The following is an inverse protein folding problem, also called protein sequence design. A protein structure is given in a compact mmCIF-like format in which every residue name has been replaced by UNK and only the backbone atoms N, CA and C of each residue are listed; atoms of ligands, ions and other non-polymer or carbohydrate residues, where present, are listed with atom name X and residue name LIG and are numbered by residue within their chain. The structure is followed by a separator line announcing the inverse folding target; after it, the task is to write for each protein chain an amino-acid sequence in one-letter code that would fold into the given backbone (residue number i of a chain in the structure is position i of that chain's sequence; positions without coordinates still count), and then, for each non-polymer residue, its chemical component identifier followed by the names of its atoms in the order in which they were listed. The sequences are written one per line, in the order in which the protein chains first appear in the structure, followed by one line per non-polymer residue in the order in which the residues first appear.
data_IF_206306418540
#
_entry.id   IF_206306418540
#
_cell.length_a   1.000
_cell.length_b   1.000
_cell.length_c   1.000
_cell.angle_alpha   90.00
_cell.angle_beta   90.00
_cell.angle_gamma   90.00
#
_symmetry.space_group_name_H-M   'P 1'
#
loop_
_entity.id
_entity.type
_entity.pdbx_description
1 polymer ?
#
# COMPACT_ATOMS: atom_id res chain seq x y z
N UNK A 1 20.51 17.65 -7.19
CA UNK A 1 19.90 16.24 -8.27
C UNK A 1 19.33 15.39 -7.41
N UNK A 2 17.97 15.60 -8.34
CA UNK A 2 16.36 14.75 -7.59
C UNK A 2 16.36 13.45 -8.62
N UNK A 3 16.47 12.27 -7.68
CA UNK A 3 16.18 10.63 -7.86
C UNK A 3 15.10 11.13 -8.35
N UNK A 4 14.80 10.21 -9.72
CA UNK A 4 13.47 9.83 -9.70
C UNK A 4 13.12 8.71 -9.32
N UNK A 5 11.95 8.79 -9.08
CA UNK A 5 10.96 7.37 -8.49
C UNK A 5 11.25 6.17 -9.36
N UNK A 6 11.13 5.38 -8.67
CA UNK A 6 11.53 3.66 -9.53
C UNK A 6 9.96 3.23 -9.72
N UNK A 7 9.85 2.96 -11.44
CA UNK A 7 8.39 2.72 -11.81
C UNK A 7 8.31 1.06 -11.24
N UNK A 8 8.63 0.76 -10.03
CA UNK A 8 7.82 -0.58 -9.06
C UNK A 8 7.44 -0.32 -7.48
N UNK A 9 6.53 -0.62 -7.33
CA UNK A 9 5.86 -0.66 -6.42
C UNK A 9 5.44 -1.62 -5.66
N UNK A 10 4.79 -0.96 -4.50
CA UNK A 10 4.21 -2.07 -3.42
C UNK A 10 2.74 -1.86 -3.45
N UNK A 11 2.12 -2.37 -3.14
CA UNK A 11 0.43 -2.47 -2.66
C UNK A 11 0.23 -3.66 -1.21
N UNK A 12 0.22 -2.52 -0.32
CA UNK A 12 0.13 -3.40 0.97
C UNK A 12 -1.43 -3.36 1.61
N UNK A 13 -2.45 -4.27 1.18
CA UNK A 13 -3.79 -4.29 1.93
C UNK A 13 -3.42 -4.51 3.35
N UNK A 14 -3.86 -3.91 4.70
CA UNK A 14 -3.42 -3.91 5.56
C UNK A 14 -5.11 -3.94 6.45
N UNK A 15 -5.41 -5.68 6.92
CA UNK A 15 -6.44 -6.05 7.26
C UNK A 15 -6.61 -6.74 8.67
N UNK A 16 -7.43 -6.96 9.13
CA UNK A 16 -7.76 -8.04 10.60
C UNK A 16 -8.41 -9.02 10.45
N UNK A 17 -8.23 -10.14 11.13
CA UNK A 17 -8.81 -11.52 10.77
C UNK A 17 -10.36 -11.59 10.67
N UNK A 18 -10.95 -10.39 10.69
CA UNK A 18 -11.96 -10.06 10.56
C UNK A 18 -12.84 -9.44 9.16
N UNK A 19 -11.29 -9.31 8.70
CA UNK A 19 -11.35 -8.59 6.90
C UNK A 19 -12.18 -7.15 6.83
N UNK A 20 -11.46 -6.59 8.65
CA UNK A 20 -11.62 -4.87 8.11
C UNK A 20 -10.21 -4.53 7.68
N UNK A 21 -10.43 -3.53 6.58
CA UNK A 21 -9.57 -3.10 6.21
C UNK A 21 -9.34 -1.83 6.78
N UNK A 22 -7.34 -1.30 6.46
CA UNK A 22 -7.06 -0.53 6.96
C UNK A 22 -7.30 0.95 6.01
N UNK A 23 -7.90 1.80 5.63
CA UNK A 23 -7.57 3.11 4.67
C UNK A 23 -6.73 4.12 4.80
N UNK A 24 -5.76 5.19 4.55
CA UNK A 24 -5.42 6.31 4.59
C UNK A 24 -5.32 7.35 3.92
N UNK A 25 -6.29 8.55 4.26
CA UNK A 25 -5.83 9.80 3.18
C UNK A 25 -5.04 10.30 2.63
N UNK A 26 -4.65 10.46 1.44
CA UNK A 26 -3.43 11.27 0.84
C UNK A 26 -3.40 12.52 1.01
N UNK A 27 -2.71 13.28 2.08
CA UNK A 27 -2.54 15.20 2.29
C UNK A 27 -2.54 15.64 1.05
N UNK A 28 -2.54 15.21 -0.18
CA UNK A 28 -1.80 15.90 -1.80
C UNK A 28 -3.45 16.10 -2.57
N UNK A 29 -4.30 15.40 -1.51
CA UNK A 29 -5.26 14.81 -2.70
C UNK A 29 -6.70 14.69 -1.51
N UNK A 30 -7.53 15.37 -1.80
CA UNK A 30 -8.60 15.14 -0.75
C UNK A 30 -9.49 14.41 -1.34
N UNK A 31 -9.90 12.86 -0.43
CA UNK A 31 -10.98 11.86 -1.32
C UNK A 31 -10.40 11.04 -1.49
N UNK A 32 -8.73 11.01 -1.32
CA UNK A 32 -7.81 9.55 -2.01
C UNK A 32 -7.96 8.93 -0.86
N UNK A 33 -8.98 7.62 -0.67
CA UNK A 33 -8.38 6.68 0.25
C UNK A 33 -7.81 5.75 -0.39
N UNK A 34 -6.97 5.00 0.27
CA UNK A 34 -5.90 3.84 -0.57
C UNK A 34 -5.54 3.08 0.76
N UNK A 35 -5.17 2.30 0.25
CA UNK A 35 -4.35 1.30 1.12
C UNK A 35 -2.47 1.62 1.12
N UNK A 36 -1.86 1.28 2.00
CA UNK A 36 -0.38 1.13 1.42
C UNK A 36 0.50 0.81 0.19
N UNK A 37 0.80 2.40 -0.20
CA UNK A 37 1.75 1.93 -1.47
C UNK A 37 2.79 2.87 -1.39
N UNK A 38 4.23 2.42 -2.00
CA UNK A 38 4.95 3.29 -2.13
C UNK A 38 6.20 2.49 -3.03
N UNK A 39 7.04 3.33 -4.01
CA UNK A 39 7.99 2.66 -4.53
C UNK A 39 9.12 2.34 -4.34
N UNK A 40 9.86 1.37 -4.74
CA UNK A 40 11.25 0.76 -4.45
C UNK A 40 12.47 1.82 -4.02
N UNK A 41 13.22 2.20 -3.41
CA UNK A 41 14.15 2.84 -2.82
C UNK A 41 15.23 2.65 -4.04
N UNK A 42 15.47 1.16 -4.34
CA UNK A 42 16.65 1.28 -5.23
C UNK A 42 15.74 -0.25 -6.16
N UNK A 43 16.58 -0.28 -7.72
CA UNK A 43 16.11 -1.94 -8.02
C UNK A 43 16.23 -3.30 -7.53
N UNK A 44 17.21 -2.93 -6.94
CA UNK A 44 17.88 -4.54 -6.05
C UNK A 44 17.22 -4.23 -4.77
N UNK A 45 16.20 -3.37 -4.32
CA UNK A 45 15.12 -3.30 -2.79
C UNK A 45 14.44 -4.99 -3.24
N UNK A 46 14.34 -6.25 -2.43
CA UNK A 46 13.29 -7.04 -2.49
C UNK A 46 11.90 -6.24 -2.30
N UNK A 47 10.58 -6.29 -2.77
CA UNK A 47 9.75 -6.42 -2.90
C UNK A 47 9.14 -6.36 -1.57
N UNK A 48 9.25 -7.78 -0.71
CA UNK A 48 8.77 -7.80 0.46
C UNK A 48 9.22 -6.98 1.11
N UNK A 49 10.68 -6.41 1.50
CA UNK A 49 11.02 -5.35 2.44
C UNK A 49 10.68 -3.90 2.08
N UNK A 50 10.60 -3.03 0.63
CA UNK A 50 9.85 -2.17 0.22
C UNK A 50 8.41 -2.42 1.23
N UNK A 51 7.46 -3.48 1.03
CA UNK A 51 6.56 -3.47 1.37
C UNK A 51 6.42 -3.34 2.73
N UNK A 52 7.64 -3.78 3.60
CA UNK A 52 7.92 -3.92 5.37
C UNK A 52 8.05 -2.07 5.50
N UNK A 53 9.03 -1.75 4.81
CA UNK A 53 8.73 -0.16 4.88
C UNK A 53 8.58 0.56 4.59
N UNK A 54 7.71 0.88 3.73
CA UNK A 54 6.40 1.52 3.65
C UNK A 54 5.41 1.27 4.63
N UNK A 55 5.16 0.15 4.83
CA UNK A 55 3.81 0.34 5.60
C UNK A 55 4.47 0.96 7.36
N UNK A 56 5.97 0.81 7.66
CA UNK A 56 6.58 1.34 8.58
C UNK A 56 6.15 2.74 8.75
N UNK A 57 6.53 3.45 7.22
CA UNK A 57 6.68 4.96 7.24
C UNK A 57 5.10 5.23 7.36
N UNK A 58 4.38 4.73 6.82
CA UNK A 58 3.17 5.09 6.19
C UNK A 58 2.16 4.98 7.46
N UNK A 59 2.25 3.85 8.40
CA UNK A 59 1.39 3.25 9.69
C UNK A 59 2.13 3.23 11.30
N UNK A 60 3.56 3.17 10.93
CA UNK A 60 4.10 3.16 12.25
C UNK A 60 4.05 1.50 12.85
N UNK A 61 3.18 1.04 12.17
CA UNK A 61 2.96 -1.07 11.99
C UNK A 61 4.38 -1.75 11.72
N UNK A 62 4.74 -2.40 12.39
CA UNK A 62 6.56 -2.73 12.40
C UNK A 62 6.04 -4.13 11.95
N UNK A 63 6.38 -4.62 10.58
CA UNK A 63 6.51 -5.79 9.99
C UNK A 63 7.49 -6.21 9.62
N UNK A 64 8.35 -5.86 9.72
CA UNK A 64 10.15 -6.33 9.35
C UNK A 64 10.41 -7.67 9.83
N UNK A 65 11.21 -8.63 8.73
CA UNK A 65 11.64 -9.63 9.53
C UNK A 65 12.18 -9.61 11.12
N UNK A 66 11.86 -10.39 11.90
CA UNK A 66 12.10 -10.32 12.96
C UNK A 66 11.20 -9.58 14.40
N UNK A 67 10.29 -8.83 13.37
CA UNK A 67 8.91 -8.21 14.09
C UNK A 67 8.08 -9.11 14.04
N UNK A 68 7.07 -9.05 15.38
CA UNK A 68 6.29 -9.87 15.99
C UNK A 68 4.45 -10.19 14.15
N UNK A 69 4.53 -9.18 13.85
CA UNK A 69 3.77 -9.21 13.22
C UNK A 69 3.99 -9.62 11.35
N UNK A 70 5.61 -9.68 11.52
CA UNK A 70 6.61 -10.33 10.21
C UNK A 70 5.42 -11.55 9.79
N UNK A 71 4.89 -12.38 10.51
CA UNK A 71 4.14 -13.43 9.57
C UNK A 71 2.90 -13.19 9.48
N UNK A 72 2.18 -12.37 9.57
CA UNK A 72 1.04 -11.79 8.57
C UNK A 72 1.26 -10.72 7.77
N UNK A 73 2.98 -10.71 7.01
CA UNK A 73 3.03 -9.88 5.99
C UNK A 73 3.27 -11.09 4.53
N UNK A 74 2.53 -11.10 3.66
CA UNK A 74 2.46 -12.21 2.61
C UNK A 74 2.41 -11.43 1.12
N UNK A 75 3.16 -11.76 0.35
CA UNK A 75 3.20 -11.67 -0.84
C UNK A 75 2.01 -12.37 -1.58
N UNK A 76 1.13 -11.81 -2.18
CA UNK A 76 -0.43 -12.53 -2.71
C UNK A 76 -0.08 -13.03 -4.18
N UNK A 77 1.13 -12.46 -4.68
CA UNK A 77 1.99 -12.74 -6.24
C UNK A 77 0.83 -12.40 -7.38
N UNK A 78 0.39 -11.21 -7.21
CA UNK A 78 -0.64 -10.31 -8.03
C UNK A 78 0.22 -8.97 -8.40
N UNK A 79 0.01 -8.65 -9.76
CA UNK A 79 0.38 -7.82 -9.91
C UNK A 79 -0.32 -6.88 -10.98
N UNK A 80 0.47 -5.24 -10.98
CA UNK A 80 -0.92 -4.58 -11.45
C UNK A 80 0.29 -3.71 -12.60
N UNK A 81 0.16 -3.55 -13.81
CA UNK A 81 0.73 -2.12 -14.57
C UNK A 81 -0.07 -1.33 -14.87
N UNK A 82 -0.12 -0.27 -14.56
CA UNK A 82 -1.22 0.71 -14.90
C UNK A 82 -0.16 1.98 -15.48
N UNK A 83 -1.00 2.86 -16.08
CA UNK A 83 -0.36 4.09 -16.35
C UNK A 83 -0.64 4.96 -15.66
N UNK A 84 1.08 5.84 -14.92
CA UNK A 84 0.81 6.63 -14.42
C UNK A 84 0.34 7.49 -14.50
N UNK A 85 -0.86 8.04 -13.45
CA UNK A 85 -1.71 9.97 -13.68
C UNK A 85 -0.32 10.78 -14.14
N UNK A 86 -0.82 11.41 -15.18
CA UNK A 86 -0.31 12.68 -15.74
C UNK A 86 0.26 13.93 -14.61
N UNK A 87 -0.28 13.80 -13.41
CA UNK A 87 0.03 15.26 -12.29
C UNK A 87 1.11 14.65 -12.01
N UNK A 88 1.22 13.31 -11.74
CA UNK A 88 2.52 12.67 -11.52
C UNK A 88 3.82 11.96 -12.31
N UNK A 89 3.55 12.40 -13.61
CA UNK A 89 4.94 11.94 -13.80
C UNK A 89 6.08 12.30 -13.91
N UNK A 90 5.83 14.04 -13.59
CA UNK A 90 6.91 14.47 -13.47
C UNK A 90 8.29 14.09 -12.37
N UNK A 91 7.42 12.92 -11.73
CA UNK A 91 8.57 12.55 -10.27
C UNK A 91 9.07 10.92 -11.20
N UNK A 92 8.98 10.61 -12.46
CA UNK A 92 9.64 9.69 -12.86
C UNK A 92 10.32 10.60 -13.76
N UNK A 93 11.67 9.49 -14.40
CA UNK A 93 12.33 9.69 -15.49
C UNK A 93 11.58 9.64 -16.88
N UNK A 94 12.05 10.84 -17.67
CA UNK A 94 11.37 11.02 -18.59
C UNK A 94 11.10 9.64 -19.60
N UNK A 95 9.48 10.05 -20.41
CA UNK A 95 9.59 8.71 -20.91
C UNK A 95 8.71 7.32 -20.05
N UNK A 96 9.00 7.42 -18.74
CA UNK A 96 8.26 6.25 -18.08
C UNK A 96 6.94 6.45 -18.14
N UNK A 97 6.16 5.84 -18.48
CA UNK A 97 4.63 6.34 -18.68
C UNK A 97 3.20 5.23 -17.49
N UNK A 98 4.62 3.98 -17.28
CA UNK A 98 3.95 2.63 -16.96
C UNK A 98 4.40 2.52 -15.17
N UNK A 99 3.32 2.04 -14.46
CA UNK A 99 4.44 1.50 -13.00
C UNK A 99 3.82 0.10 -12.27
N UNK A 100 4.95 -1.17 -11.93
CA UNK A 100 4.55 -2.09 -12.08
C UNK A 100 4.15 -2.43 -10.50
N UNK A 101 3.20 -2.57 -9.90
CA UNK A 101 2.69 -2.66 -8.76
C UNK A 101 2.65 -3.96 -8.07
N UNK A 102 3.36 -4.05 -7.04
CA UNK A 102 3.15 -5.60 -6.61
C UNK A 102 2.17 -5.78 -5.08
N UNK A 103 1.46 -6.87 -5.65
CA UNK A 103 0.14 -6.46 -4.42
C UNK A 103 0.95 -7.47 -2.94
N UNK A 104 1.07 -7.08 -1.53
CA UNK A 104 0.59 -7.82 -0.49
C UNK A 104 -0.28 -7.54 0.33
N UNK A 105 -0.43 -8.38 1.75
CA UNK A 105 -1.40 -8.35 2.08
C UNK A 105 -0.38 -8.47 3.69
N UNK A 106 -1.03 -7.69 4.70
CA UNK A 106 -0.54 -7.37 5.88
C UNK A 106 -1.79 -7.59 6.91
N UNK A 107 -2.53 -9.11 7.41
CA UNK A 107 -2.80 -9.42 8.36
C UNK A 107 -2.37 -9.27 9.90
N UNK A 108 -3.02 -8.12 11.23
CA UNK A 108 -2.96 -7.67 12.06
C UNK A 108 -3.48 -7.63 12.47
N UNK A 109 -3.49 -7.91 14.12
CA UNK A 109 -4.63 -7.69 15.20
C UNK A 109 -5.40 -6.92 15.42
N UNK A 110 -6.69 -6.44 15.43
CA UNK A 110 -7.86 -5.49 15.93
C UNK A 110 -7.57 -4.69 17.01
N UNK A 111 -7.54 -3.02 16.74
CA UNK A 111 -6.89 -2.13 17.47
C UNK A 111 -5.30 -2.20 17.37
N UNK A 112 -4.63 -2.27 16.39
CA UNK A 112 -3.55 -2.10 16.02
C UNK A 112 -3.13 -0.85 16.14
N UNK A 113 -2.76 -0.11 16.74
CA UNK A 113 -1.77 1.48 16.50
C UNK A 113 -1.82 1.51 15.21
N UNK A 114 -2.05 2.93 14.85
CA UNK A 114 -1.71 3.59 13.50
C UNK A 114 -1.46 5.00 13.75
N UNK A 115 0.02 5.04 13.32
CA UNK A 115 0.71 6.79 13.65
C UNK A 115 0.79 7.09 12.05
N UNK A 116 0.69 7.78 11.39
CA UNK A 116 0.43 8.53 10.36
C UNK A 116 1.89 9.30 10.18
N UNK A 117 2.46 9.02 9.07
CA UNK A 117 2.99 10.08 8.74
C UNK A 117 2.25 11.54 8.13
N UNK A 118 2.09 12.76 8.91
CA UNK A 118 1.25 13.56 8.69
C UNK A 118 1.50 14.41 7.42
N UNK A 119 3.04 14.33 7.00
CA UNK A 119 2.73 14.97 5.52
C UNK A 119 2.28 14.41 4.32
N UNK A 120 2.43 13.22 4.44
CA UNK A 120 1.83 12.41 3.51
C UNK A 120 0.46 11.89 3.73
N UNK A 121 -0.18 11.68 4.56
CA UNK A 121 -1.61 11.29 5.15
C UNK A 121 -2.20 11.86 6.15
N UNK A 122 -2.97 12.42 6.29
CA UNK A 122 -3.85 12.83 7.23
C UNK A 122 -5.01 12.52 8.01
N UNK A 123 -5.39 11.12 7.52
CA UNK A 123 -6.52 10.28 8.33
C UNK A 123 -6.65 9.22 7.98
N UNK A 124 -6.76 7.97 9.11
CA UNK A 124 -7.21 6.95 8.45
C UNK A 124 -8.61 5.97 9.31
N UNK A 125 -8.69 5.14 8.55
CA UNK A 125 -10.12 4.03 8.93
C UNK A 125 -10.35 2.81 8.98
N UNK A 126 -10.70 2.05 9.80
CA UNK A 126 -10.96 0.88 9.13
C UNK A 126 -12.41 0.33 9.06
N UNK A 127 -12.44 0.08 7.75
CA UNK A 127 -13.83 -0.16 7.16
C UNK A 127 -13.54 -2.11 6.83
N UNK A 128 -15.28 -2.33 6.71
CA UNK A 128 -15.32 -3.81 6.09
C UNK A 128 -14.86 -3.77 4.81
N UNK A 129 -13.67 -4.99 4.28
CA UNK A 129 -13.44 -4.94 2.89
C UNK A 129 -14.54 -4.58 2.01
N UNK A 130 -15.67 -4.57 1.72
CA UNK A 130 -16.32 -4.15 0.62
C UNK A 130 -16.36 -2.91 0.61
N UNK A 131 -17.04 -2.61 2.10
CA UNK A 131 -16.46 -1.20 2.06
C UNK A 131 -15.94 -0.03 2.00
N UNK A 132 -14.17 -0.76 2.07
CA UNK A 132 -13.23 -0.33 1.91
C UNK A 132 -12.62 -0.39 0.43
N UNK A 133 -13.31 -1.27 -0.09
CA UNK A 133 -13.18 -1.44 -1.82
C UNK A 133 -13.78 -0.37 -2.66
N UNK A 134 -15.03 0.22 -2.07
CA UNK A 134 -15.94 0.70 -2.37
C UNK A 134 -15.10 2.75 -2.19
N UNK A 135 -14.74 2.79 -1.01
CA UNK A 135 -13.99 3.78 -0.69
C UNK A 135 -12.69 4.47 -1.26
N UNK A 136 -12.15 3.52 -2.06
CA UNK A 136 -10.90 3.93 -2.55
C UNK A 136 -10.94 4.64 -3.63
N UNK A 137 -9.90 5.24 -3.91
CA UNK A 137 -9.78 5.94 -5.30
C UNK A 137 -9.22 5.20 -6.51
N UNK A 138 -8.49 4.08 -6.47
CA UNK A 138 -7.69 3.49 -7.17
C UNK A 138 -8.09 2.03 -8.06
N UNK A 139 -8.85 2.07 -9.10
CA UNK A 139 -9.21 0.96 -9.49
C UNK A 139 -8.55 -0.50 -9.02
N UNK A 140 -7.09 -0.80 -9.08
CA UNK A 140 -6.59 -1.74 -8.39
C UNK A 140 -6.46 -1.96 -7.50
N UNK A 141 -6.50 -0.91 -6.10
CA UNK A 141 -6.27 -1.09 -4.86
C UNK A 141 -8.00 -1.68 -4.43
N UNK A 142 -8.64 -1.43 -4.96
CA UNK A 142 -10.11 -1.97 -4.99
C UNK A 142 -10.48 -2.95 -5.53
N UNK A 143 -9.87 -3.75 -6.82
CA UNK A 143 -9.82 -5.02 -7.17
C UNK A 143 -8.75 -5.87 -5.95
N UNK A 144 -7.92 -5.63 -5.36
CA UNK A 144 -7.02 -6.19 -4.68
C UNK A 144 -7.88 -6.19 -3.04
N UNK A 145 -8.53 -5.36 -2.72
CA UNK A 145 -9.08 -5.47 -1.59
C UNK A 145 -10.22 -6.71 -1.49
N UNK A 146 -10.85 -6.31 -2.81
CA UNK A 146 -11.97 -7.76 -3.30
C UNK A 146 -11.77 -9.25 -2.93
N UNK A 147 -9.76 -8.83 -3.43
CA UNK A 147 -9.88 -10.44 -3.63
C UNK A 147 -9.30 -11.20 -2.22
N UNK A 148 -9.48 -10.49 -1.53
CA UNK A 148 -8.59 -10.33 0.27
C UNK A 148 -9.54 -11.64 0.95
N UNK A 149 -10.93 -11.97 0.65
CA UNK A 149 -11.59 -13.50 1.21
C UNK A 149 -10.46 -14.60 0.64
N UNK A 150 -9.81 -14.54 -0.41
CA UNK A 150 -9.16 -15.72 -0.89
C UNK A 150 -7.99 -16.27 -0.34
N UNK A 151 -7.05 -15.09 0.20
CA UNK A 151 -6.09 -15.22 0.52
C UNK A 151 -5.94 -15.46 2.43
N UNK A 152 -7.54 -15.49 2.87
CA UNK A 152 -7.42 -15.97 4.08
C UNK A 152 -8.20 -16.96 4.74
N UNK A 153 -8.24 -17.87 3.92
CA UNK A 153 -8.25 -19.21 4.23
C UNK A 153 -7.23 -19.98 4.47
#
# INVERSE_FOLDING_TARGET
MTAYKIPQSVLVVIHTPNLDVLLIRRADASGFWQSVTGSKDSLQEPTLETAAREVGEETGIDCRPGAALHAGLRDWGLTNTYEIYARWRHRYAPGVTHNLEHVFGLCVPAGTPVVLSPREHTAFQWLPWREAADACFSPSNAEAILMLPRFMS
#
